data_IF_102391491907
#
_entry.id   IF_102391491907
#
_cell.length_a   1.000
_cell.length_b   1.000
_cell.length_c   1.000
_cell.angle_alpha   90.00
_cell.angle_beta   90.00
_cell.angle_gamma   90.00
#
_symmetry.space_group_name_H-M   'P 1'
#
loop_
_entity.id
_entity.type
_entity.pdbx_description
1 polymer ?
#
# COMPACT_ATOMS: atom_id res chain seq x y z
N UNK A 1 1.96 -20.57 19.64
CA UNK A 1 2.48 -19.18 19.96
C UNK A 1 1.60 -18.41 19.30
N UNK A 2 0.97 -17.26 19.39
CA UNK A 2 -0.38 -16.53 19.02
C UNK A 2 0.36 -15.70 18.27
N UNK A 3 0.08 -15.59 16.64
CA UNK A 3 0.49 -14.45 16.06
C UNK A 3 1.17 -12.96 16.39
N UNK A 4 1.63 -12.28 15.42
CA UNK A 4 2.19 -11.06 15.81
C UNK A 4 0.82 -9.50 15.78
N UNK A 5 -0.24 -10.49 15.13
CA UNK A 5 -1.43 -9.46 14.75
C UNK A 5 -2.51 -10.58 15.24
N UNK A 6 -2.06 -11.47 16.09
CA UNK A 6 -3.16 -12.31 17.08
C UNK A 6 -4.43 -10.83 17.65
N UNK A 7 -5.86 -11.57 16.80
CA UNK A 7 -7.21 -10.56 17.41
C UNK A 7 -7.15 -9.05 16.88
N UNK A 8 -6.19 -8.72 15.71
CA UNK A 8 -5.84 -7.46 14.81
C UNK A 8 -6.76 -7.66 14.32
N UNK A 9 -7.51 -6.26 13.08
CA UNK A 9 -8.56 -6.05 12.75
C UNK A 9 -7.80 -5.09 11.61
N UNK A 10 -8.20 -5.67 10.14
CA UNK A 10 -6.87 -4.50 9.35
C UNK A 10 -7.73 -5.03 7.89
N UNK A 11 -7.96 -3.74 7.26
CA UNK A 11 -8.41 -3.62 6.35
C UNK A 11 -7.16 -3.22 5.30
N UNK A 12 -7.20 -4.30 4.08
CA UNK A 12 -6.59 -4.06 2.92
C UNK A 12 -6.97 -3.48 1.71
N UNK A 13 -6.62 -2.56 0.98
CA UNK A 13 -6.94 -2.67 0.10
C UNK A 13 -5.80 -3.00 -1.58
N UNK A 14 -6.05 -3.09 -2.47
CA UNK A 14 -4.60 -3.06 -3.61
C UNK A 14 -4.75 -4.79 -4.31
N UNK A 15 -5.77 -5.41 -3.61
CA UNK A 15 -5.45 -7.20 -3.86
C UNK A 15 -6.04 -6.99 -4.87
N UNK A 16 -5.31 -7.44 -6.18
CA UNK A 16 -6.27 -7.04 -7.63
C UNK A 16 -5.84 -8.58 -8.14
N UNK A 17 -4.36 -9.50 -8.12
CA UNK A 17 -3.71 -10.67 -8.10
C UNK A 17 -3.30 -11.43 -6.71
N UNK A 18 -2.51 -12.38 -7.10
CA UNK A 18 -1.80 -13.37 -5.63
C UNK A 18 -0.18 -13.00 -6.52
N UNK A 19 0.16 -12.45 -7.15
CA UNK A 19 1.64 -12.04 -6.66
C UNK A 19 1.80 -10.60 -6.35
N UNK A 20 0.10 -9.74 -5.81
CA UNK A 20 0.50 -8.28 -5.48
C UNK A 20 1.17 -8.80 -3.91
N UNK A 21 1.43 -7.47 -3.88
CA UNK A 21 2.19 -7.23 -2.19
C UNK A 21 1.14 -7.17 -1.35
N UNK A 22 -0.37 -6.81 -1.34
CA UNK A 22 -1.31 -6.69 -0.66
C UNK A 22 -1.97 -8.05 -0.62
N UNK A 23 -1.74 -9.08 -1.91
CA UNK A 23 -2.08 -10.65 -1.29
C UNK A 23 -1.36 -11.57 -0.18
N UNK A 24 -0.07 -10.62 -0.45
CA UNK A 24 0.43 -11.84 1.13
C UNK A 24 0.46 -10.71 1.44
N UNK A 25 0.38 -9.47 2.04
CA UNK A 25 0.34 -8.84 3.40
C UNK A 25 -1.25 -9.64 3.74
N UNK A 26 -2.17 -9.67 3.12
CA UNK A 26 -3.40 -10.13 3.75
C UNK A 26 -3.15 -11.44 4.44
N UNK A 27 -2.56 -12.65 3.09
CA UNK A 27 -2.31 -14.02 4.12
C UNK A 27 -1.35 -13.70 4.83
N UNK A 28 -0.42 -13.35 5.02
CA UNK A 28 0.48 -13.24 6.03
C UNK A 28 -0.50 -12.77 7.34
N UNK A 29 -0.92 -11.63 6.99
CA UNK A 29 -1.91 -11.13 8.75
C UNK A 29 -2.97 -11.93 9.26
N UNK A 30 -3.36 -12.88 8.29
CA UNK A 30 -4.38 -13.81 8.55
C UNK A 30 -3.50 -15.18 9.22
N UNK A 31 -2.32 -15.42 8.52
CA UNK A 31 -1.80 -16.38 8.99
C UNK A 31 -1.16 -15.88 10.63
N UNK A 32 -1.18 -14.61 10.59
CA UNK A 32 -0.38 -13.90 12.11
C UNK A 32 -1.96 -14.04 13.05
N UNK A 33 -2.75 -14.45 12.63
CA UNK A 33 -3.81 -14.30 13.63
C UNK A 33 -5.01 -13.24 13.23
N UNK A 34 -4.82 -12.46 12.45
CA UNK A 34 -5.53 -11.16 11.90
C UNK A 34 -6.75 -11.67 11.76
N UNK A 35 -7.71 -10.60 11.59
CA UNK A 35 -8.86 -10.32 10.64
C UNK A 35 -8.76 -9.63 9.95
N UNK A 36 -9.23 -10.04 8.70
CA UNK A 36 -9.12 -9.22 7.30
C UNK A 36 -10.09 -8.83 6.43
N UNK A 37 -10.85 -7.71 6.63
CA UNK A 37 -11.16 -7.21 5.05
C UNK A 37 -10.25 -6.73 4.20
N UNK A 38 -10.91 -6.95 3.18
CA UNK A 38 -10.61 -6.21 1.96
C UNK A 38 -11.75 -4.90 0.74
N UNK A 39 -10.68 -4.71 0.11
CA UNK A 39 -11.54 -3.21 -0.60
C UNK A 39 -11.27 -3.42 -1.83
N UNK A 40 -12.10 -3.12 -3.38
CA UNK A 40 -11.46 -3.28 -4.47
C UNK A 40 -12.06 -2.30 -5.60
N UNK A 41 -11.83 -1.77 -6.36
CA UNK A 41 -12.18 -0.92 -7.80
C UNK A 41 -11.16 -1.19 -8.56
N UNK A 42 -12.22 -0.74 -10.06
CA UNK A 42 -13.53 -0.83 -10.36
C UNK A 42 -14.20 -2.49 -10.38
N UNK A 43 -13.44 -3.11 -9.82
CA UNK A 43 -14.18 -4.47 -10.38
C UNK A 43 -13.71 -5.75 -9.28
N UNK A 44 -14.89 -5.43 -7.89
CA UNK A 44 -14.81 -6.04 -6.74
C UNK A 44 -14.22 -7.72 -6.83
N UNK A 45 -15.62 -8.29 -7.94
CA UNK A 45 -15.86 -9.54 -8.62
C UNK A 45 -13.90 -10.23 -8.65
N UNK A 46 -13.07 -9.41 -9.56
CA UNK A 46 -12.20 -9.82 -9.59
C UNK A 46 -11.05 -10.61 -8.02
N UNK A 47 -11.80 -9.25 -7.34
CA UNK A 47 -10.42 -9.41 -5.90
C UNK A 47 -11.50 -10.54 -5.44
N UNK A 48 -12.33 -10.57 -5.41
CA UNK A 48 -13.23 -11.51 -4.70
C UNK A 48 -13.10 -13.18 -5.04
N UNK A 49 -12.67 -13.47 -6.54
CA UNK A 49 -12.27 -14.59 -6.92
C UNK A 49 -10.46 -14.93 -6.26
N UNK A 50 -10.27 -14.31 -6.45
CA UNK A 50 -8.58 -13.81 -5.68
C UNK A 50 -8.26 -14.17 -4.21
N UNK A 51 -9.79 -13.54 -3.19
CA UNK A 51 -9.51 -13.28 -2.20
C UNK A 51 -10.09 -15.21 -1.64
N UNK A 52 -10.24 -16.21 -2.56
CA UNK A 52 -10.81 -17.71 -1.98
C UNK A 52 -9.76 -18.42 -1.72
N UNK A 53 -8.37 -17.93 -2.00
CA UNK A 53 -7.04 -18.11 -1.92
C UNK A 53 -6.20 -17.83 -0.63
N UNK A 54 -7.41 -16.81 0.13
CA UNK A 54 -6.23 -16.50 1.41
C UNK A 54 -6.72 -17.75 2.03
N UNK A 55 -5.62 -17.94 3.11
CA UNK A 55 -6.46 -19.10 4.15
C UNK A 55 -7.65 -18.81 4.69
N UNK A 56 -8.17 -17.52 5.09
CA UNK A 56 -10.02 -17.70 5.91
C UNK A 56 -10.45 -17.12 4.89
N UNK A 57 -11.66 -17.25 4.53
CA UNK A 57 -12.74 -16.48 3.94
C UNK A 57 -12.90 -14.74 4.48
N UNK A 58 -13.38 -13.98 3.68
CA UNK A 58 -12.87 -12.36 3.62
C UNK A 58 -13.63 -11.74 3.06
N UNK A 59 -14.62 -10.74 3.90
CA UNK A 59 -15.49 -9.68 2.92
C UNK A 59 -14.68 -8.36 2.11
N UNK A 60 -15.09 -8.31 0.86
CA UNK A 60 -15.03 -7.38 -0.18
C UNK A 60 -15.80 -6.25 -0.43
N UNK A 61 -15.38 -5.44 0.28
CA UNK A 61 -16.21 -3.99 0.19
C UNK A 61 -15.64 -3.21 -1.28
N UNK A 62 -16.52 -2.89 -1.88
CA UNK A 62 -16.45 -1.57 -3.28
C UNK A 62 -15.62 -0.58 -2.63
N UNK A 63 -14.74 -0.10 -2.63
CA UNK A 63 -14.38 1.06 -2.71
C UNK A 63 -13.55 2.06 -3.94
N UNK A 64 -14.05 2.69 -4.36
CA UNK A 64 -13.25 4.05 -5.26
C UNK A 64 -12.32 4.71 -4.10
N UNK A 65 -11.42 4.90 -3.93
CA UNK A 65 -11.16 6.32 -3.08
C UNK A 65 -10.80 7.77 -3.28
N UNK A 66 -11.15 8.07 -4.96
CA UNK A 66 -11.96 9.16 -5.09
C UNK A 66 -13.26 9.55 -4.98
N UNK A 67 -13.84 8.54 -4.59
CA UNK A 67 -15.60 9.14 -4.78
C UNK A 67 -16.10 8.86 -3.23
N UNK A 68 -15.90 10.35 -3.02
CA UNK A 68 -16.43 10.73 -1.63
C UNK A 68 -18.03 10.05 -0.72
N UNK A 69 -18.30 9.39 -2.03
CA UNK A 69 -20.43 8.42 -1.30
C UNK A 69 -19.30 7.14 -0.59
N UNK A 70 -18.77 6.40 -1.27
CA UNK A 70 -17.53 4.98 -1.45
C UNK A 70 -16.96 5.23 0.00
N UNK A 71 -16.24 6.75 0.34
CA UNK A 71 -15.58 7.07 1.45
C UNK A 71 -16.77 6.90 2.60
N UNK A 72 -17.12 7.82 2.63
CA UNK A 72 -18.61 8.29 3.83
C UNK A 72 -19.46 6.99 4.33
N UNK A 73 -19.46 5.82 3.68
CA UNK A 73 -19.95 4.71 3.84
C UNK A 73 -19.28 3.70 4.18
N UNK A 74 -18.18 3.69 4.01
CA UNK A 74 -17.27 3.20 4.35
C UNK A 74 -16.93 2.03 5.74
N UNK A 75 -17.47 3.09 6.90
CA UNK A 75 -17.06 3.40 8.22
C UNK A 75 -18.34 2.16 8.60
N UNK A 76 -19.40 2.60 8.16
CA UNK A 76 -20.83 1.69 8.46
C UNK A 76 -20.36 0.23 7.96
N UNK A 77 -19.42 0.26 6.83
CA UNK A 77 -19.60 -1.55 6.04
C UNK A 77 -18.79 -2.03 6.86
N UNK A 78 -17.40 -1.52 7.37
CA UNK A 78 -16.55 -2.22 7.94
C UNK A 78 -16.75 -2.74 9.58
N UNK A 79 -18.01 -1.22 10.06
CA UNK A 79 -18.54 -1.95 11.58
C UNK A 79 -19.13 -2.87 11.47
N UNK A 80 -20.28 -3.36 10.19
CA UNK A 80 -21.12 -4.24 10.38
C UNK A 80 -20.24 -5.89 10.30
N UNK A 81 -19.10 -5.53 9.71
CA UNK A 81 -18.22 -6.87 9.46
C UNK A 81 -17.68 -7.29 10.13
N UNK A 82 -16.22 -6.39 11.14
CA UNK A 82 -15.61 -6.40 11.66
C UNK A 82 -15.78 -5.63 13.57
N UNK A 83 -16.54 -4.87 13.73
CA UNK A 83 -16.75 -3.75 14.62
C UNK A 83 -16.22 -2.74 14.79
N UNK A 84 -14.73 -2.84 14.16
CA UNK A 84 -13.56 -1.74 14.03
C UNK A 84 -12.36 -2.17 13.14
N UNK A 85 -11.64 -1.50 13.21
CA UNK A 85 -9.99 -1.73 12.57
C UNK A 85 -8.71 -1.23 13.53
N UNK A 86 -7.98 -2.29 13.60
CA UNK A 86 -6.72 -1.92 14.65
C UNK A 86 -5.57 -1.54 13.23
N UNK A 87 -5.78 -1.71 12.13
CA UNK A 87 -4.90 -1.58 10.79
C UNK A 87 -5.45 -0.99 9.53
N UNK A 88 -4.69 -0.42 9.31
CA UNK A 88 -5.46 -0.03 7.34
C UNK A 88 -3.76 -0.22 6.64
N UNK A 89 -4.33 -1.25 5.21
CA UNK A 89 -3.30 -1.00 4.26
C UNK A 89 -3.59 -0.38 2.59
N UNK A 90 -2.80 0.57 3.25
CA UNK A 90 -3.12 1.12 1.37
C UNK A 90 -1.81 0.97 0.23
N UNK A 91 -2.66 0.03 -0.41
CA UNK A 91 -1.83 -0.62 -1.61
C UNK A 91 -2.49 -0.32 -2.96
N UNK A 92 -2.92 1.13 -2.89
CA UNK A 92 -3.11 1.78 -3.98
C UNK A 92 -1.85 2.40 -4.93
N UNK A 93 -1.90 2.60 -6.31
CA UNK A 93 -1.47 3.36 -7.19
C UNK A 93 -1.66 3.01 -8.52
N UNK A 94 -2.07 4.42 -9.04
CA UNK A 94 -2.50 4.49 -10.61
C UNK A 94 -2.12 6.07 -11.27
N UNK A 95 -1.58 5.89 -12.29
CA UNK A 95 -1.60 7.00 -13.07
C UNK A 95 -2.11 6.44 -14.64
N UNK A 96 -2.55 7.34 -15.19
CA UNK A 96 -2.73 7.69 -16.42
C UNK A 96 -1.61 7.30 -17.89
N UNK A 97 -2.18 6.52 -19.02
CA UNK A 97 -0.82 6.33 -19.46
C UNK A 97 0.17 7.42 -20.23
N UNK A 98 -0.69 8.43 -20.12
CA UNK A 98 0.20 9.41 -20.43
C UNK A 98 1.04 10.31 -19.85
N UNK A 99 0.79 9.48 -18.44
CA UNK A 99 1.53 10.25 -17.44
C UNK A 99 2.79 9.35 -16.94
N UNK A 100 2.95 8.45 -17.79
CA UNK A 100 4.27 6.94 -17.73
C UNK A 100 4.83 7.64 -19.06
N UNK A 101 6.03 6.63 -19.33
CA UNK A 101 6.47 6.37 -20.34
C UNK A 101 7.51 7.20 -21.21
N UNK A 102 7.98 8.12 -20.31
CA UNK A 102 9.01 9.06 -20.66
C UNK A 102 8.15 10.52 -21.23
N UNK A 103 7.15 10.61 -21.26
CA UNK A 103 6.34 11.71 -21.44
C UNK A 103 6.44 12.80 -20.32
N UNK A 104 7.03 12.50 -19.48
CA UNK A 104 6.64 13.78 -18.45
C UNK A 104 6.70 15.01 -18.77
N UNK A 105 7.09 15.47 -19.82
CA UNK A 105 7.51 17.28 -19.95
C UNK A 105 6.05 17.54 -20.61
N UNK A 106 5.42 16.52 -21.30
CA UNK A 106 4.04 17.07 -22.14
C UNK A 106 2.55 16.54 -21.55
N UNK A 107 2.49 15.76 -20.16
CA UNK A 107 1.22 15.35 -19.68
C UNK A 107 1.09 16.23 -19.68
N UNK A 108 -0.61 15.85 -19.25
CA UNK A 108 -1.59 17.28 -19.83
C UNK A 108 -2.12 17.05 -17.88
N UNK A 109 -2.40 18.56 -17.08
CA UNK A 109 -2.67 18.55 -15.93
C UNK A 109 -3.35 17.46 -15.22
N UNK A 110 -4.80 17.09 -16.27
CA UNK A 110 -5.45 16.16 -16.01
C UNK A 110 -5.11 14.90 -15.42
N UNK A 111 -3.82 14.69 -16.25
CA UNK A 111 -3.70 13.11 -15.88
C UNK A 111 -2.67 13.72 -14.59
N UNK A 112 -1.57 14.27 -14.41
CA UNK A 112 -0.96 14.71 -13.35
C UNK A 112 -2.07 14.27 -11.88
N UNK A 113 -2.91 15.51 -12.37
CA UNK A 113 -3.67 15.81 -11.16
C UNK A 113 -4.76 14.25 -10.70
N UNK A 114 -4.76 13.15 -12.06
CA UNK A 114 -5.58 11.67 -11.51
C UNK A 114 -4.42 11.37 -10.91
N UNK A 115 -3.19 11.37 -10.80
CA UNK A 115 -1.99 10.14 -10.77
C UNK A 115 -1.81 10.86 -9.10
N UNK A 116 -1.63 12.27 -8.92
CA UNK A 116 -1.65 12.26 -7.31
C UNK A 116 -2.61 12.18 -6.42
N UNK A 117 -4.19 11.97 -6.89
CA UNK A 117 -5.42 12.14 -6.15
C UNK A 117 -5.53 10.37 -5.61
N UNK A 118 -5.48 9.71 -6.67
CA UNK A 118 -5.00 8.18 -6.83
C UNK A 118 -4.20 7.71 -5.44
N UNK A 119 -2.75 8.15 -6.02
CA UNK A 119 -1.70 7.56 -5.55
C UNK A 119 -0.91 7.95 -4.16
N UNK A 120 -1.57 9.36 -4.43
CA UNK A 120 -0.99 10.56 -2.59
C UNK A 120 -2.05 10.49 -1.67
N UNK A 121 -3.06 11.69 -2.81
CA UNK A 121 -4.27 11.89 -1.07
C UNK A 121 -4.84 10.83 -1.28
N UNK A 122 -5.47 9.75 -1.91
CA UNK A 122 -5.68 8.68 -1.30
C UNK A 122 -5.85 8.25 0.00
N UNK A 123 -3.99 8.12 0.62
CA UNK A 123 -3.43 7.74 1.92
C UNK A 123 -4.26 8.70 3.22
N UNK A 124 -4.18 9.51 2.86
CA UNK A 124 -5.55 10.82 3.70
C UNK A 124 -6.63 10.14 3.86
N UNK A 125 -7.28 10.10 2.49
CA UNK A 125 -8.68 9.90 2.63
C UNK A 125 -9.40 8.97 2.94
N UNK A 126 -8.57 7.77 2.92
CA UNK A 126 -8.72 6.47 3.24
C UNK A 126 -8.49 6.15 4.77
N UNK A 127 -7.49 7.04 5.60
CA UNK A 127 -7.10 6.39 6.55
C UNK A 127 -8.54 7.70 7.38
N UNK A 128 -8.58 9.01 6.91
CA UNK A 128 -9.43 9.61 7.55
C UNK A 128 -10.88 9.01 7.77
N UNK A 129 -11.73 7.90 6.67
CA UNK A 129 -12.38 7.44 6.49
C UNK A 129 -12.38 5.90 7.36
N UNK A 130 -11.90 5.31 7.88
CA UNK A 130 -11.20 4.18 8.71
C UNK A 130 -11.08 5.17 10.04
N UNK A 131 -10.84 6.43 9.87
CA UNK A 131 -10.81 6.86 11.78
C UNK A 131 -11.82 6.36 12.42
N UNK A 132 -12.72 6.69 12.75
CA UNK A 132 -13.89 6.52 13.62
C UNK A 132 -13.83 5.19 13.82
N UNK A 133 -13.02 4.42 13.37
CA UNK A 133 -13.11 2.66 13.49
C UNK A 133 -12.08 2.46 14.57
N UNK A 134 -10.76 3.16 15.04
CA UNK A 134 -9.66 2.85 15.33
C UNK A 134 -9.92 2.73 16.83
N UNK A 135 -9.55 1.76 17.63
CA UNK A 135 -9.74 1.81 18.94
C UNK A 135 -8.90 2.83 19.91
N UNK A 136 -9.28 2.90 21.15
CA UNK A 136 -8.87 3.97 21.83
C UNK A 136 -6.99 4.45 21.88
N UNK A 137 -6.98 3.02 22.01
CA UNK A 137 -5.52 2.52 21.89
C UNK A 137 -4.34 2.70 21.02
N UNK A 138 -4.81 2.90 20.22
CA UNK A 138 -4.22 3.21 18.71
C UNK A 138 -4.00 2.72 17.06
N UNK A 139 -3.70 2.69 16.22
CA UNK A 139 -3.90 1.71 14.96
C UNK A 139 -2.50 2.13 14.17
N UNK A 140 -2.87 1.29 13.44
CA UNK A 140 -1.23 1.19 12.35
C UNK A 140 -1.55 1.06 11.07
N UNK A 141 -1.39 2.57 10.09
CA UNK A 141 -1.61 2.42 8.42
C UNK A 141 -0.14 2.62 7.87
N UNK A 142 -0.18 1.88 7.36
CA UNK A 142 0.74 1.08 6.61
C UNK A 142 0.52 1.27 5.21
N UNK A 143 1.56 2.29 4.15
CA UNK A 143 1.50 2.68 2.86
C UNK A 143 2.26 1.90 1.89
N UNK A 144 2.22 1.27 1.07
CA UNK A 144 3.40 0.73 0.14
C UNK A 144 4.12 2.49 -1.49
N UNK A 145 5.28 2.57 -1.22
CA UNK A 145 5.59 3.30 -2.22
C UNK A 145 6.84 2.73 -2.85
N UNK A 146 7.39 3.58 -3.51
CA UNK A 146 8.46 3.23 -4.38
C UNK A 146 9.44 4.64 -4.30
N UNK A 147 10.68 3.78 -4.25
CA UNK A 147 11.47 5.27 -3.61
C UNK A 147 11.69 6.52 -3.89
N UNK A 148 11.14 7.50 -3.92
CA UNK A 148 10.74 8.71 -4.23
C UNK A 148 12.47 9.55 -4.16
N UNK A 149 13.23 9.15 -4.05
CA UNK A 149 14.37 10.22 -4.02
C UNK A 149 15.02 10.15 -4.93
N UNK A 150 14.94 9.47 -5.80
CA UNK A 150 15.56 9.43 -7.29
C UNK A 150 14.23 9.48 -8.31
N UNK A 151 14.74 10.37 -9.22
CA UNK A 151 14.10 9.94 -10.43
C UNK A 151 14.47 8.65 -11.65
N UNK A 152 13.58 7.95 -11.18
CA UNK A 152 13.22 6.57 -11.98
C UNK A 152 12.90 6.63 -13.95
N UNK A 153 13.85 5.75 -14.45
CA UNK A 153 13.49 5.71 -15.99
C UNK A 153 11.99 5.85 -15.74
N UNK A 154 11.45 5.92 -16.84
CA UNK A 154 9.89 5.89 -17.50
C UNK A 154 8.89 5.88 -16.26
N UNK A 155 8.98 6.44 -15.33
CA UNK A 155 8.29 6.49 -14.00
C UNK A 155 7.53 7.64 -13.84
N UNK A 156 8.22 8.76 -15.03
CA UNK A 156 7.44 10.15 -14.50
C UNK A 156 6.34 10.72 -13.70
N UNK A 157 5.30 11.05 -13.60
CA UNK A 157 4.22 11.63 -12.83
C UNK A 157 4.18 10.99 -11.39
N UNK A 158 4.38 9.22 -12.07
CA UNK A 158 4.38 8.49 -11.07
C UNK A 158 5.29 8.62 -9.28
N UNK A 159 6.38 9.04 -10.05
CA UNK A 159 7.77 9.65 -9.21
C UNK A 159 6.96 10.83 -8.34
N UNK A 160 6.76 11.85 -8.54
CA UNK A 160 5.85 13.05 -7.96
C UNK A 160 4.98 12.82 -7.10
N UNK A 161 4.11 11.79 -7.66
CA UNK A 161 2.93 11.17 -6.92
C UNK A 161 3.36 10.26 -5.35
N UNK A 162 4.87 9.49 -5.87
CA UNK A 162 5.25 8.90 -4.55
C UNK A 162 6.12 9.71 -3.59
N UNK A 163 6.53 10.92 -4.03
CA UNK A 163 7.45 11.77 -3.27
C UNK A 163 6.36 12.34 -2.12
N UNK A 164 4.85 12.72 -2.86
CA UNK A 164 3.78 13.51 -2.08
C UNK A 164 2.98 12.11 -1.37
N UNK A 165 2.85 10.81 -2.01
CA UNK A 165 2.54 10.05 -0.57
C UNK A 165 3.60 9.67 0.52
N UNK A 166 4.52 10.26 0.46
CA UNK A 166 6.06 10.06 1.30
C UNK A 166 5.40 11.03 2.28
N UNK A 167 5.22 12.30 1.57
CA UNK A 167 5.33 13.93 2.65
C UNK A 167 3.68 13.23 3.56
N UNK A 168 2.93 12.92 2.30
CA UNK A 168 1.21 12.85 2.87
C UNK A 168 1.44 11.83 4.05
N UNK A 169 2.15 10.55 4.48
CA UNK A 169 2.55 9.78 5.45
C UNK A 169 3.43 10.39 6.43
N UNK A 170 4.29 11.54 6.56
CA UNK A 170 4.70 12.33 7.44
C UNK A 170 3.88 13.31 8.39
N UNK A 171 3.07 14.19 7.41
CA UNK A 171 1.85 14.99 7.89
C UNK A 171 0.65 14.08 8.71
N UNK A 172 0.33 13.17 7.79
CA UNK A 172 0.02 12.00 9.42
C UNK A 172 -0.01 11.72 10.32
N UNK A 173 1.45 11.18 10.05
CA UNK A 173 1.75 11.05 11.60
C UNK A 173 1.68 11.56 12.31
N UNK A 174 2.35 13.19 12.42
CA UNK A 174 2.58 14.22 12.74
C UNK A 174 1.23 14.45 13.74
N UNK A 175 0.02 14.43 12.66
CA UNK A 175 -1.42 14.81 13.05
C UNK A 175 -1.90 13.87 14.22
N UNK A 176 -2.15 12.73 13.48
CA UNK A 176 -2.62 11.10 14.21
C UNK A 176 -1.53 11.05 15.63
N UNK A 177 -0.29 11.27 15.55
CA UNK A 177 0.21 10.62 16.40
C UNK A 177 0.00 10.47 17.82
N UNK A 178 -0.92 11.85 18.37
CA UNK A 178 -1.51 12.47 19.39
C UNK A 178 -2.17 11.04 20.18
N UNK A 179 -3.20 10.91 19.00
CA UNK A 179 -4.10 9.68 18.91
C UNK A 179 -3.74 7.97 18.72
N UNK A 180 -2.37 8.08 19.45
CA UNK A 180 -1.67 6.74 19.35
C UNK A 180 -1.90 6.15 17.52
N UNK A 181 -2.05 6.81 16.95
CA UNK A 181 -2.04 6.15 15.17
C UNK A 181 -0.87 6.12 15.23
N UNK A 182 0.07 4.97 14.44
CA UNK A 182 0.87 5.44 13.00
C UNK A 182 0.65 5.45 11.93
N UNK A 183 1.61 6.09 11.33
CA UNK A 183 1.69 6.22 9.66
C UNK A 183 2.93 5.66 9.14
N UNK A 184 3.36 4.50 8.54
CA UNK A 184 4.21 4.47 7.96
C UNK A 184 4.60 3.68 6.92
N UNK A 185 5.26 3.92 5.85
CA UNK A 185 5.33 3.22 4.50
C UNK A 185 6.33 2.03 4.17
N UNK A 186 5.89 1.17 3.43
CA UNK A 186 7.00 0.18 2.86
C UNK A 186 7.24 0.69 1.72
N UNK A 187 8.53 0.72 0.89
CA UNK A 187 9.60 0.89 -0.07
C UNK A 187 10.14 -0.85 -0.54
N UNK A 188 8.84 -0.57 -0.89
CA UNK A 188 9.45 -2.13 -1.60
C UNK A 188 9.87 -2.19 -3.25
N UNK A 189 11.09 -2.98 -2.98
CA UNK A 189 11.65 -3.22 -4.75
C UNK A 189 10.79 -3.73 -5.31
N UNK A 190 11.21 -3.58 -7.28
CA UNK A 190 10.04 -3.84 -7.93
C UNK A 190 9.49 -5.40 -7.75
N UNK A 191 7.74 -5.36 -7.86
CA UNK A 191 7.78 -6.69 -8.13
C UNK A 191 6.86 -6.87 -9.36
N UNK A 192 6.61 -8.19 -10.14
CA UNK A 192 6.12 -8.07 -11.62
C UNK A 192 4.73 -8.27 -11.62
N UNK A 193 4.20 -7.05 -10.61
CA UNK A 193 1.95 -6.84 -10.48
C UNK A 193 1.93 -6.48 -11.86
N UNK A 194 0.88 -6.27 -11.85
CA UNK A 194 -0.52 -5.97 -13.23
C UNK A 194 0.09 -4.82 -13.04
N UNK A 195 0.42 -3.62 -12.22
CA UNK A 195 0.71 -2.56 -12.16
C UNK A 195 1.91 -1.91 -12.43
N UNK A 196 2.90 -2.56 -12.11
CA UNK A 196 4.73 -2.88 -12.76
C UNK A 196 4.70 -3.05 -13.85
N UNK A 197 3.82 -4.04 -15.06
CA UNK A 197 3.82 -4.48 -16.00
C UNK A 197 3.14 -3.67 -17.00
N UNK A 198 2.54 -2.18 -16.46
CA UNK A 198 1.84 -1.39 -17.09
C UNK A 198 2.72 -0.29 -17.34
N UNK A 199 4.07 0.03 -16.29
CA UNK A 199 5.00 0.66 -16.84
C UNK A 199 5.91 0.48 -18.18
N UNK A 200 5.74 1.26 -18.94
CA UNK A 200 6.68 1.07 -19.99
C UNK A 200 8.77 0.88 -19.38
N UNK A 201 9.01 0.29 -19.97
CA UNK A 201 10.10 -0.08 -19.58
C UNK A 201 10.26 -0.50 -17.76
N UNK A 202 9.52 -1.48 -17.44
CA UNK A 202 9.84 -1.93 -16.29
C UNK A 202 10.46 -2.70 -16.29
N UNK A 203 11.50 -3.86 -17.32
CA UNK A 203 12.39 -4.65 -17.90
C UNK A 203 13.84 -4.00 -16.89
N UNK A 204 13.72 -2.73 -17.53
CA UNK A 204 15.15 -1.83 -17.20
C UNK A 204 15.43 -1.44 -15.65
N UNK A 205 13.99 -1.09 -14.69
CA UNK A 205 14.14 -1.46 -13.55
C UNK A 205 14.75 -2.93 -12.62
N UNK A 206 14.24 -3.78 -13.29
CA UNK A 206 14.24 -5.22 -13.04
C UNK A 206 15.75 -5.28 -13.31
N UNK A 207 16.57 -4.92 -14.24
CA UNK A 207 18.13 -5.06 -14.37
C UNK A 207 18.82 -4.41 -13.29
N UNK A 208 18.38 -3.20 -13.30
CA UNK A 208 18.79 -2.67 -12.50
C UNK A 208 19.06 -3.45 -10.64
N UNK A 209 18.21 -3.71 -10.44
CA UNK A 209 17.65 -4.61 -9.27
C UNK A 209 18.20 -5.77 -9.25
N UNK A 210 18.61 -6.57 -10.44
CA UNK A 210 19.53 -7.64 -10.63
C UNK A 210 21.04 -7.46 -10.64
N UNK A 211 21.60 -6.24 -11.03
CA UNK A 211 22.48 -6.32 -11.26
C UNK A 211 23.33 -5.56 -9.40
N UNK A 212 21.82 -4.75 -8.60
CA UNK A 212 22.64 -3.99 -7.69
C UNK A 212 22.30 -4.31 -6.40
N UNK A 213 21.30 -4.76 -6.40
CA UNK A 213 20.39 -4.88 -4.72
C UNK A 213 21.96 -5.96 -4.11
N UNK A 214 21.86 -5.35 -2.90
CA UNK A 214 22.63 -6.36 -1.81
C UNK A 214 22.41 -7.86 -1.41
N UNK A 215 20.75 -7.91 -1.56
CA UNK A 215 20.56 -9.36 -1.17
C UNK A 215 19.91 -9.47 -2.93
N UNK A 216 20.33 -10.65 -3.43
CA UNK A 216 18.98 -11.13 -4.23
C UNK A 216 17.53 -10.68 -3.79
N UNK A 217 16.95 -10.12 -5.36
CA UNK A 217 16.12 -9.81 -5.14
C UNK A 217 15.16 -10.42 -6.43
N UNK A 218 13.89 -11.13 -6.04
CA UNK A 218 13.16 -12.35 -6.73
C UNK A 218 12.05 -11.26 -6.95
N UNK A 219 11.61 -10.54 -8.24
CA UNK A 219 10.77 -9.77 -8.52
C UNK A 219 9.13 -10.22 -8.54
N UNK A 220 9.10 -11.89 -8.90
CA UNK A 220 8.31 -12.43 -8.49
C UNK A 220 7.89 -13.47 -7.40
N UNK A 221 8.55 -12.93 -6.50
CA UNK A 221 8.60 -12.79 -4.61
C UNK A 221 7.68 -11.73 -4.15
N UNK A 222 6.68 -11.16 -3.53
CA UNK A 222 6.09 -10.44 -2.90
C UNK A 222 6.46 -10.63 -1.58
N UNK A 223 6.45 -11.87 -1.18
CA UNK A 223 6.33 -11.89 0.45
C UNK A 223 7.41 -11.37 1.61
N UNK A 224 8.48 -10.93 0.67
CA UNK A 224 9.43 -10.14 1.54
C UNK A 224 8.59 -8.86 2.18
N UNK A 225 8.26 -8.08 1.06
CA UNK A 225 7.43 -6.85 1.30
C UNK A 225 6.30 -6.92 1.92
N UNK A 226 5.49 -7.50 1.62
CA UNK A 226 4.46 -8.53 2.70
C UNK A 226 4.47 -8.55 4.21
N UNK A 227 5.76 -9.26 4.62
CA UNK A 227 6.13 -9.70 6.00
C UNK A 227 6.68 -7.75 6.11
N UNK A 228 7.24 -7.19 5.46
CA UNK A 228 7.42 -5.52 6.09
C UNK A 228 6.49 -4.87 6.31
N UNK A 229 5.33 -4.72 5.77
CA UNK A 229 3.98 -5.01 6.19
C UNK A 229 3.08 -4.72 7.13
N UNK A 230 2.98 -6.28 7.66
CA UNK A 230 2.71 -6.92 8.55
C UNK A 230 3.53 -6.56 9.94
N UNK A 231 4.78 -6.82 10.18
CA UNK A 231 5.74 -6.37 10.74
C UNK A 231 5.61 -4.95 11.42
N UNK A 232 5.24 -3.46 10.70
CA UNK A 232 5.09 -2.64 10.77
C UNK A 232 3.15 -2.41 11.30
N UNK A 233 2.35 -3.36 11.05
CA UNK A 233 1.15 -3.54 11.48
C UNK A 233 1.00 -3.32 13.03
N UNK A 234 2.07 -4.33 13.23
CA UNK A 234 2.23 -5.04 14.59
C UNK A 234 2.83 -3.96 15.85
N UNK A 235 2.82 -4.50 17.16
CA UNK A 235 2.96 -3.70 18.19
C UNK A 235 4.29 -3.51 17.96
N UNK A 236 4.82 -4.32 16.94
CA UNK A 236 6.91 -4.61 17.45
C UNK A 236 7.30 -3.45 16.86
N UNK A 237 6.77 -2.40 16.21
CA UNK A 237 7.33 -1.20 16.31
C UNK A 237 5.96 0.06 16.69
N UNK A 238 6.37 -0.16 18.04
CA UNK A 238 5.41 1.28 19.37
C UNK A 238 5.34 2.22 19.04
N UNK A 239 6.89 2.56 18.53
CA UNK A 239 7.31 3.97 18.83
C UNK A 239 7.75 4.53 17.44
N UNK A 240 7.29 3.72 16.33
CA UNK A 240 7.96 4.01 14.70
C UNK A 240 6.70 4.64 14.32
N UNK A 241 6.49 6.19 13.69
CA UNK A 241 5.81 6.50 13.10
C UNK A 241 6.16 7.63 12.08
N UNK A 242 5.65 8.19 10.36
CA UNK A 242 6.60 8.61 9.43
C UNK A 242 7.67 8.19 9.35
N UNK A 243 8.06 6.74 8.85
CA UNK A 243 9.16 6.43 8.59
C UNK A 243 8.91 5.66 7.30
N UNK A 244 9.70 5.18 6.58
CA UNK A 244 9.73 4.81 5.38
C UNK A 244 11.01 3.51 5.44
N UNK A 245 10.49 2.12 5.69
CA UNK A 245 10.87 1.22 5.68
C UNK A 245 11.45 0.22 4.45
N UNK A 246 12.22 0.35 3.85
CA UNK A 246 13.14 -0.55 2.24
C UNK A 246 13.19 -2.06 3.31
N UNK A 247 12.39 -2.26 1.85
CA UNK A 247 12.56 -3.96 1.75
C UNK A 247 12.82 -3.95 0.04
N UNK A 248 13.77 -3.65 -0.03
CA UNK A 248 14.31 -3.81 -1.58
C UNK A 248 15.95 -4.58 -2.09
N UNK A 249 16.41 -5.49 -1.37
CA UNK A 249 17.72 -6.14 -1.35
C UNK A 249 18.57 -5.22 -1.03
N UNK A 250 18.20 -3.99 -0.07
CA UNK A 250 19.42 -3.14 -0.05
C UNK A 250 19.76 -2.00 -1.08
N UNK A 251 18.86 -1.78 -2.13
CA UNK A 251 19.60 -1.14 -3.21
C UNK A 251 19.25 0.32 -2.56
N UNK A 252 18.61 0.61 -2.41
CA UNK A 252 18.27 2.28 -2.09
C UNK A 252 20.07 2.79 -1.16
N UNK A 253 20.50 1.60 -0.26
CA UNK A 253 22.06 1.81 0.13
C UNK A 253 22.95 2.12 -0.29
N UNK A 254 22.76 1.46 -1.69
CA UNK A 254 24.11 1.51 -2.75
C UNK A 254 23.87 2.70 -3.21
N UNK A 255 25.92 2.88 -3.76
CA UNK A 255 26.37 4.08 -4.39
C UNK A 255 25.83 3.95 -5.85
N UNK A 256 26.83 4.52 -6.48
CA UNK A 256 26.68 4.79 -7.61
C UNK A 256 28.00 3.51 -8.42
#
# INVERSE_FOLDING_TARGET
MSGILDGKRILITGVLMESSIAFHAAKLAQEQGAEVILTAWPRPSLTERIAKKLPKPVKVIELDVTNDEHLARLEGLVRDELGGLDGVVHSIGFAPQDALGGNFLNTPFESVSTAMHVSAFSLKSLTMACKPLFPAEGAAVVGLTFDAQFAWPQYDWMGPAKAALEATSRYLARDLGKENIRCNLVSAGPIGSMAARSIPGFSELADVWNSRSMLEWDMSDPEPAGKGVVALLSDWFPKTTGEIVHVDGGLHAMGA
#
